data_IF_764005364249
#
_entry.id   IF_764005364249
#
_cell.length_a   1.000
_cell.length_b   1.000
_cell.length_c   1.000
_cell.angle_alpha   90.00
_cell.angle_beta   90.00
_cell.angle_gamma   90.00
#
_symmetry.space_group_name_H-M   'P 1'
#
loop_
_entity.id
_entity.type
_entity.pdbx_description
1 polymer ?
#
# COMPACT_ATOMS: atom_id res chain seq x y z
N UNK A 1 15.82 48.44 29.71
CA UNK A 1 14.40 48.44 29.47
C UNK A 1 14.19 47.97 27.93
N UNK A 2 13.91 46.68 28.21
CA UNK A 2 13.88 46.17 26.51
C UNK A 2 12.89 46.13 25.67
N UNK A 3 12.93 46.83 24.58
CA UNK A 3 12.25 46.59 23.08
C UNK A 3 11.58 45.25 22.90
N UNK A 4 10.43 44.94 23.10
CA UNK A 4 10.03 43.85 22.82
C UNK A 4 9.58 43.57 21.00
N UNK A 5 10.04 43.57 20.30
CA UNK A 5 9.91 44.02 18.50
C UNK A 5 8.79 42.57 18.53
N UNK A 6 7.68 42.62 18.86
CA UNK A 6 7.05 41.69 17.43
C UNK A 6 7.50 41.82 16.22
N UNK A 7 7.98 40.65 16.00
CA UNK A 7 8.40 40.18 14.50
C UNK A 7 7.30 39.83 13.96
N UNK A 8 5.70 40.42 13.14
CA UNK A 8 5.01 39.80 12.65
C UNK A 8 5.33 39.27 11.03
N UNK A 9 5.78 38.15 11.42
CA UNK A 9 6.03 36.94 10.19
C UNK A 9 4.70 37.09 9.22
N UNK A 10 4.89 38.34 8.51
CA UNK A 10 4.30 38.26 7.18
C UNK A 10 4.90 37.38 5.80
N UNK A 11 4.79 35.97 6.00
CA UNK A 11 5.24 34.96 5.29
C UNK A 11 4.01 34.22 4.24
N UNK A 12 3.29 35.26 4.15
CA UNK A 12 2.65 35.25 2.80
C UNK A 12 3.22 34.90 1.36
N UNK A 13 3.84 34.04 1.14
CA UNK A 13 4.45 33.16 0.19
C UNK A 13 3.49 31.89 0.37
N UNK A 14 2.08 32.04 0.13
CA UNK A 14 1.24 30.28 -0.07
C UNK A 14 1.92 30.12 -0.92
N UNK A 15 3.14 29.43 -1.10
CA UNK A 15 3.70 28.05 -1.35
C UNK A 15 2.27 26.71 -1.75
N UNK A 16 1.85 26.80 -3.08
CA UNK A 16 0.83 26.37 -3.17
C UNK A 16 1.49 24.48 -2.68
N UNK A 17 0.42 24.20 -2.28
CA UNK A 17 0.48 22.63 -1.65
C UNK A 17 1.43 21.64 -2.78
N UNK A 18 2.11 20.41 -2.83
CA UNK A 18 2.55 19.83 -3.93
C UNK A 18 1.29 19.39 -4.41
N UNK A 19 1.56 18.84 -5.58
CA UNK A 19 0.63 18.31 -6.21
C UNK A 19 0.66 16.76 -6.43
N UNK A 20 -0.63 15.63 -6.34
CA UNK A 20 -0.32 14.32 -5.81
C UNK A 20 -0.51 13.87 -6.74
N UNK A 21 0.61 12.46 -7.33
CA UNK A 21 -0.08 11.74 -8.62
C UNK A 21 0.28 10.44 -8.24
N UNK A 22 -0.24 9.53 -8.04
CA UNK A 22 -0.11 7.85 -7.58
C UNK A 22 0.38 7.65 -9.44
N UNK A 23 1.43 6.67 -9.56
CA UNK A 23 1.31 5.63 -10.60
C UNK A 23 1.32 4.26 -9.96
N UNK A 24 0.68 3.34 -10.34
CA UNK A 24 0.37 2.49 -10.06
C UNK A 24 -0.07 1.04 -11.12
N UNK A 25 0.62 -0.15 -10.88
CA UNK A 25 0.50 -1.05 -11.75
C UNK A 25 -0.78 -1.53 -12.49
N UNK A 26 -1.23 -1.50 -13.48
CA UNK A 26 -2.59 -2.21 -14.32
C UNK A 26 -2.73 -3.00 -13.97
N UNK A 27 -4.28 -3.35 -12.88
CA UNK A 27 -4.77 -4.47 -12.20
C UNK A 27 -5.39 -5.46 -13.01
N UNK A 28 -4.77 -5.21 -14.89
CA UNK A 28 -4.98 -6.78 -15.55
C UNK A 28 -3.83 -7.58 -15.56
N UNK A 29 -2.52 -6.86 -15.30
CA UNK A 29 -1.42 -7.62 -15.05
C UNK A 29 -1.15 -7.60 -13.68
N UNK A 30 -1.25 -7.16 -12.89
CA UNK A 30 -0.33 -6.63 -11.57
C UNK A 30 -1.65 -6.96 -10.30
N UNK A 31 -2.97 -7.05 -10.66
CA UNK A 31 -3.88 -7.60 -9.70
C UNK A 31 -4.12 -6.51 -9.38
N UNK A 32 -5.29 -6.11 -8.57
CA UNK A 32 -6.30 -5.05 -7.85
C UNK A 32 -5.19 -4.39 -6.73
N UNK A 33 -4.60 -5.10 -5.82
CA UNK A 33 -3.85 -4.64 -4.76
C UNK A 33 -3.38 -2.83 -4.61
N UNK A 34 -2.27 -3.14 -5.64
CA UNK A 34 -1.86 -2.10 -5.99
C UNK A 34 -3.11 -0.55 -6.20
N UNK A 35 -3.86 -0.73 -7.12
CA UNK A 35 -5.03 0.28 -7.50
C UNK A 35 -6.03 1.12 -6.18
N UNK A 36 -6.09 -0.83 -5.67
CA UNK A 36 -6.76 -0.81 -4.02
C UNK A 36 -6.39 0.57 -3.40
N UNK A 37 -5.18 0.33 -2.64
CA UNK A 37 -4.32 0.64 -2.07
C UNK A 37 -3.95 2.44 -2.53
N UNK A 38 -3.77 2.16 -3.29
CA UNK A 38 -3.80 4.04 -4.35
C UNK A 38 -4.71 4.60 -4.11
N UNK A 39 -5.84 4.27 -4.65
CA UNK A 39 -6.90 4.68 -4.63
C UNK A 39 -7.42 4.98 -3.14
N UNK A 40 -7.11 4.20 -1.93
CA UNK A 40 -7.52 4.24 -0.32
C UNK A 40 -6.62 5.69 -0.44
N UNK A 41 -5.61 5.89 -0.49
CA UNK A 41 -4.74 6.74 -0.13
C UNK A 41 -5.17 8.13 -0.40
N UNK A 42 -5.27 8.25 -2.13
CA UNK A 42 -5.96 9.18 -2.83
C UNK A 42 -6.95 10.07 -2.21
N UNK A 43 -7.77 8.96 -1.49
CA UNK A 43 -9.51 9.43 -1.23
C UNK A 43 -9.39 10.20 0.31
N UNK A 44 -8.11 9.73 0.80
CA UNK A 44 -7.60 10.14 2.73
C UNK A 44 -6.99 11.33 1.82
N UNK A 45 -6.29 11.28 1.12
CA UNK A 45 -5.60 12.78 1.15
C UNK A 45 -6.26 13.74 0.20
N UNK A 46 -7.20 13.48 -0.62
CA UNK A 46 -8.16 14.75 -0.78
C UNK A 46 -9.52 14.84 0.28
N UNK A 47 -9.94 14.09 0.93
CA UNK A 47 -10.50 14.62 2.34
C UNK A 47 -9.78 15.53 3.26
N UNK A 48 -8.50 15.50 3.34
CA UNK A 48 -7.61 16.72 3.58
C UNK A 48 -7.54 18.11 2.85
N UNK A 49 -8.18 17.79 1.59
CA UNK A 49 -8.04 19.20 0.62
C UNK A 49 -6.95 18.91 -0.31
N UNK A 50 -5.80 18.08 -0.45
CA UNK A 50 -5.34 17.73 -1.13
C UNK A 50 -5.37 17.45 -2.44
N UNK A 51 -4.92 17.96 -3.65
CA UNK A 51 -5.47 17.60 -4.86
C UNK A 51 -4.14 16.34 -5.32
N UNK A 52 -5.18 15.40 -5.65
CA UNK A 52 -4.25 14.36 -5.98
C UNK A 52 -4.68 13.75 -7.16
N UNK A 53 -4.00 12.95 -8.43
CA UNK A 53 -4.19 12.28 -9.56
C UNK A 53 -4.17 10.70 -9.48
N UNK A 54 -4.84 9.74 -10.36
CA UNK A 54 -4.47 8.48 -9.75
C UNK A 54 -3.95 7.72 -11.19
N UNK A 55 -3.30 7.67 -11.88
CA UNK A 55 -2.90 7.56 -13.65
C UNK A 55 -2.11 5.64 -13.20
N UNK A 56 -2.98 4.62 -13.83
CA UNK A 56 -2.59 3.24 -13.98
C UNK A 56 -1.66 2.87 -15.71
N UNK A 57 -0.43 2.11 -15.04
CA UNK A 57 0.34 1.95 -16.46
C UNK A 57 0.71 0.28 -16.34
N UNK A 58 1.42 -0.37 -16.93
CA UNK A 58 2.02 -1.59 -17.21
C UNK A 58 3.61 -1.62 -16.85
N UNK A 59 4.11 -0.66 -17.65
CA UNK A 59 5.36 -0.96 -18.26
C UNK A 59 6.08 0.62 -18.05
N UNK A 60 5.28 1.58 -18.18
CA UNK A 60 5.66 2.67 -18.32
C UNK A 60 4.06 3.51 -17.86
N UNK A 61 4.70 5.00 -17.85
CA UNK A 61 3.35 5.55 -17.38
C UNK A 61 3.50 6.89 -17.89
N UNK A 62 2.84 7.43 -18.93
CA UNK A 62 2.70 8.51 -19.87
C UNK A 62 2.47 9.93 -18.73
N UNK A 63 3.07 11.34 -19.19
CA UNK A 63 3.29 12.09 -18.46
C UNK A 63 1.96 12.68 -18.10
N UNK A 64 1.32 13.34 -17.43
CA UNK A 64 -0.07 14.12 -17.26
C UNK A 64 0.12 15.47 -18.23
N UNK A 65 -1.09 16.12 -18.68
CA UNK A 65 -0.59 16.80 -19.99
C UNK A 65 -0.06 17.89 -19.69
N UNK A 66 -0.04 18.02 -18.20
CA UNK A 66 1.05 19.47 -17.98
C UNK A 66 1.36 19.14 -16.59
N UNK A 67 3.30 18.74 -16.75
CA UNK A 67 3.59 19.31 -15.58
C UNK A 67 4.09 20.65 -15.76
N UNK A 68 3.60 21.26 -15.22
CA UNK A 68 3.98 22.71 -14.49
C UNK A 68 5.21 22.50 -13.71
N UNK A 69 5.52 24.30 -13.16
CA UNK A 69 6.84 24.77 -12.47
C UNK A 69 6.16 24.32 -11.27
N UNK A 70 5.09 23.54 -11.01
CA UNK A 70 4.55 23.28 -9.49
C UNK A 70 5.43 22.71 -8.57
N UNK A 71 5.31 22.14 -7.40
CA UNK A 71 6.12 21.16 -6.70
C UNK A 71 5.10 20.21 -6.72
N UNK A 72 5.42 18.84 -6.99
CA UNK A 72 5.12 17.87 -7.27
C UNK A 72 5.57 16.79 -6.10
N UNK A 73 4.66 16.06 -5.78
CA UNK A 73 5.06 14.49 -5.05
C UNK A 73 4.82 13.20 -5.99
N UNK A 74 5.58 12.48 -6.27
CA UNK A 74 5.07 10.88 -7.27
C UNK A 74 5.27 9.90 -6.82
N UNK A 75 4.09 9.06 -6.24
CA UNK A 75 4.12 8.03 -5.75
C UNK A 75 4.15 7.26 -6.53
N UNK A 76 5.42 6.24 -6.63
CA UNK A 76 5.62 4.95 -7.36
C UNK A 76 4.93 3.74 -6.83
N UNK A 77 3.90 3.00 -6.85
CA UNK A 77 3.13 2.21 -6.62
C UNK A 77 3.32 0.89 -7.47
N UNK A 78 4.40 0.24 -7.98
CA UNK A 78 4.49 -1.01 -8.77
C UNK A 78 5.57 -1.73 -8.68
N UNK A 79 5.79 -3.16 -8.98
CA UNK A 79 6.66 -3.76 -8.75
C UNK A 79 7.77 -3.67 -9.66
N UNK A 80 8.85 -3.85 -9.78
CA UNK A 80 10.05 -4.31 -10.38
C UNK A 80 10.44 -2.65 -11.39
N UNK A 81 9.83 -1.95 -11.30
CA UNK A 81 9.74 -1.12 -12.74
C UNK A 81 10.43 0.46 -12.23
N UNK A 82 11.10 1.17 -13.25
CA UNK A 82 11.94 2.75 -12.57
C UNK A 82 10.72 3.71 -12.37
N UNK A 83 10.74 4.67 -12.16
CA UNK A 83 10.41 5.96 -12.21
C UNK A 83 10.42 6.08 -13.37
N UNK A 84 9.20 6.73 -14.63
CA UNK A 84 9.20 7.05 -15.53
C UNK A 84 10.59 8.38 -15.72
N UNK A 85 11.03 8.74 -16.65
CA UNK A 85 12.39 9.86 -16.89
C UNK A 85 11.61 11.31 -16.37
N UNK A 86 10.49 11.60 -17.19
CA UNK A 86 9.51 13.08 -16.32
C UNK A 86 9.45 13.06 -14.95
N UNK A 87 9.64 11.97 -14.35
CA UNK A 87 9.93 12.40 -13.02
C UNK A 87 11.28 12.68 -12.46
N UNK A 88 11.90 12.89 -13.00
CA UNK A 88 13.83 13.40 -12.50
C UNK A 88 13.93 15.07 -12.64
N UNK A 89 12.56 15.45 -12.72
CA UNK A 89 12.80 16.97 -13.02
C UNK A 89 13.15 17.56 -11.17
N UNK A 90 13.65 19.01 -10.98
CA UNK A 90 14.16 19.48 -9.95
C UNK A 90 12.97 19.56 -8.68
N UNK A 91 11.71 19.98 -9.35
CA UNK A 91 10.69 20.04 -8.49
C UNK A 91 9.74 19.09 -8.08
N UNK A 92 10.15 17.75 -8.77
CA UNK A 92 9.89 16.39 -7.97
C UNK A 92 10.30 15.70 -6.69
N UNK A 93 9.67 15.33 -5.69
CA UNK A 93 9.89 14.66 -5.16
C UNK A 93 9.49 13.36 -5.45
N UNK A 94 10.03 12.06 -5.38
CA UNK A 94 9.79 10.61 -5.86
C UNK A 94 9.58 9.93 -4.22
N UNK A 95 8.44 8.90 -4.23
CA UNK A 95 8.02 7.87 -3.27
C UNK A 95 7.97 6.75 -3.69
N UNK A 96 8.47 5.91 -3.31
CA UNK A 96 8.32 4.42 -3.98
C UNK A 96 7.81 3.55 -3.21
N UNK A 97 6.56 2.76 -3.58
CA UNK A 97 5.58 1.94 -2.13
C UNK A 97 6.07 0.56 -2.80
N UNK A 98 6.50 -0.43 -1.74
CA UNK A 98 6.45 -1.96 -2.66
C UNK A 98 7.37 -2.12 -3.35
N UNK A 99 8.19 -0.76 -3.98
CA UNK A 99 9.21 -1.17 -5.35
C UNK A 99 9.96 -1.95 -4.94
N UNK A 100 10.40 -2.92 -5.74
CA UNK A 100 11.71 -4.29 -5.46
C UNK A 100 12.39 -4.17 -6.33
N UNK A 101 12.29 -3.20 -7.55
CA UNK A 101 13.13 -2.89 -8.74
C UNK A 101 13.45 -1.59 -8.62
N UNK A 102 14.06 -1.07 -10.11
CA UNK A 102 15.05 0.26 -9.86
C UNK A 102 14.42 1.33 -9.21
N UNK A 103 13.11 1.46 -9.16
CA UNK A 103 12.59 2.71 -9.16
C UNK A 103 12.47 2.88 -7.32
N UNK A 104 12.74 1.61 -6.49
CA UNK A 104 13.32 1.85 -5.19
C UNK A 104 14.59 2.70 -5.18
N UNK A 105 15.78 1.97 -5.49
CA UNK A 105 16.84 3.43 -5.50
C UNK A 105 16.31 4.72 -6.19
N UNK A 106 15.86 4.81 -7.18
CA UNK A 106 15.83 6.32 -7.71
C UNK A 106 14.79 7.09 -6.68
N UNK A 107 14.17 6.79 -5.50
CA UNK A 107 12.91 7.20 -4.36
C UNK A 107 14.17 8.63 -3.77
N UNK A 108 13.25 9.28 -3.71
CA UNK A 108 13.59 9.79 -2.69
C UNK A 108 13.26 9.56 -0.82
N UNK A 109 12.16 8.53 -1.32
CA UNK A 109 11.49 8.23 0.09
C UNK A 109 11.20 6.66 -0.09
N UNK A 110 11.21 5.92 0.43
CA UNK A 110 10.73 4.26 0.27
C UNK A 110 10.06 3.79 1.46
N UNK A 111 8.81 3.41 1.54
CA UNK A 111 7.57 2.68 2.30
C UNK A 111 7.27 1.30 1.73
N UNK A 112 7.66 0.62 2.70
CA UNK A 112 7.03 -0.90 2.65
C UNK A 112 5.75 -1.01 3.08
N UNK A 113 4.96 -1.16 2.56
CA UNK A 113 3.46 -1.24 2.35
C UNK A 113 2.74 -2.43 3.02
N UNK A 114 3.65 -3.69 2.36
CA UNK A 114 3.33 -5.27 2.74
C UNK A 114 4.59 -5.81 3.03
N UNK A 115 4.35 -7.00 4.06
CA UNK A 115 5.79 -7.94 4.40
C UNK A 115 6.28 -8.58 3.19
N UNK A 116 7.57 -8.37 3.08
CA UNK A 116 8.66 -9.34 2.69
C UNK A 116 9.41 -9.95 3.01
N UNK A 117 9.77 -11.43 2.59
CA UNK A 117 10.85 -11.80 3.07
C UNK A 117 12.37 -11.78 3.28
N UNK A 118 12.68 -10.59 2.67
CA UNK A 118 14.33 -10.08 2.81
C UNK A 118 14.47 -9.16 3.85
N UNK A 119 13.05 -8.68 4.91
CA UNK A 119 13.00 -8.04 5.86
C UNK A 119 13.72 -8.24 7.10
N UNK A 120 14.23 -7.72 8.12
CA UNK A 120 14.53 -8.04 9.61
C UNK A 120 12.92 -8.10 10.09
N UNK A 121 12.78 -8.10 11.73
CA UNK A 121 11.74 -8.28 12.25
C UNK A 121 11.29 -6.44 12.41
N UNK A 122 11.75 -5.72 12.35
CA UNK A 122 11.57 -4.18 13.01
C UNK A 122 10.69 -4.07 11.26
N UNK A 123 11.15 -4.32 10.00
CA UNK A 123 10.97 -3.96 9.08
C UNK A 123 9.62 -4.35 8.64
N UNK A 124 9.33 -5.90 8.93
CA UNK A 124 8.19 -7.29 8.92
C UNK A 124 7.44 -5.98 9.57
N UNK A 125 7.46 -6.17 11.16
CA UNK A 125 6.48 -5.57 12.51
C UNK A 125 5.88 -4.04 11.34
N UNK A 126 6.86 -3.40 11.06
CA UNK A 126 6.47 -1.81 10.99
C UNK A 126 5.47 -2.09 9.33
N UNK A 127 6.03 -2.56 8.23
CA UNK A 127 5.23 -3.11 7.19
C UNK A 127 4.27 -3.48 7.66
N UNK A 128 3.45 -4.13 8.72
CA UNK A 128 2.33 -5.10 9.11
C UNK A 128 1.16 -3.41 9.56
N UNK A 129 2.28 -2.73 10.22
CA UNK A 129 1.52 -1.30 10.77
C UNK A 129 1.27 -0.28 9.37
N UNK A 130 1.76 -0.47 8.12
CA UNK A 130 1.55 0.26 7.16
C UNK A 130 0.55 -0.17 5.65
N UNK A 131 0.09 -1.65 6.33
CA UNK A 131 -0.81 -2.39 5.65
C UNK A 131 -2.14 -1.13 5.71
N UNK A 132 -2.29 -0.58 4.05
CA UNK A 132 -3.81 -0.08 3.59
C UNK A 132 -4.64 -0.38 3.35
N UNK A 133 -5.48 -0.49 4.44
CA UNK A 133 -6.92 -1.05 4.03
C UNK A 133 -7.96 -0.18 3.30
N UNK A 134 -8.95 -0.92 2.11
CA UNK A 134 -9.81 -0.20 1.95
C UNK A 134 -10.50 0.50 2.66
N UNK A 135 -10.89 1.96 2.20
CA UNK A 135 -11.72 2.97 3.25
C UNK A 135 -12.61 2.29 4.25
N UNK A 136 -12.97 1.83 3.58
CA UNK A 136 -14.98 1.41 4.50
C UNK A 136 -14.89 0.17 5.47
N UNK A 137 -13.33 -0.34 5.00
CA UNK A 137 -12.78 -1.13 6.35
C UNK A 137 -12.34 -0.87 7.70
N UNK A 138 -12.24 0.64 7.68
CA UNK A 138 -12.44 1.35 8.96
C UNK A 138 -13.63 1.32 10.19
N UNK A 139 -15.02 0.87 8.91
CA UNK A 139 -15.92 1.13 9.75
C UNK A 139 -16.27 -0.21 10.55
N UNK A 140 -15.56 -1.31 10.43
CA UNK A 140 -15.17 -3.01 11.00
C UNK A 140 -14.44 -2.46 12.59
N UNK A 141 -14.59 -3.64 13.16
CA UNK A 141 -13.85 -3.51 14.68
C UNK A 141 -13.10 -4.36 13.90
N UNK A 142 -11.44 -4.13 14.14
CA UNK A 142 -10.28 -4.93 13.83
C UNK A 142 -10.80 -6.28 14.81
N UNK A 143 -10.40 -7.16 13.81
CA UNK A 143 -10.73 -8.89 14.67
C UNK A 143 -9.70 -9.41 14.05
N UNK A 144 -7.93 -9.11 13.92
CA UNK A 144 -6.75 -9.78 13.44
C UNK A 144 -6.82 -10.73 14.57
N UNK A 145 -7.31 -10.56 16.05
CA UNK A 145 -6.41 -11.52 16.70
C UNK A 145 -7.58 -12.61 16.95
N UNK A 146 -8.68 -12.93 16.02
CA UNK A 146 -9.85 -13.69 16.20
C UNK A 146 -8.96 -15.09 14.05
N UNK A 147 -8.18 -14.42 13.79
CA UNK A 147 -8.12 -14.90 12.58
C UNK A 147 -7.36 -15.81 12.80
N UNK A 148 -7.23 -17.24 11.59
CA UNK A 148 -6.14 -18.00 11.88
C UNK A 148 -5.53 -18.25 10.33
N UNK A 149 -4.51 -18.62 10.13
CA UNK A 149 -3.65 -18.90 8.96
C UNK A 149 -2.80 -20.40 8.93
N UNK A 150 -3.37 -20.93 7.81
CA UNK A 150 -2.39 -22.18 7.43
C UNK A 150 -2.19 -22.26 5.86
N UNK A 151 -0.79 -22.61 6.15
CA UNK A 151 -0.45 -22.58 4.81
C UNK A 151 -0.31 -23.86 4.05
N UNK A 152 -0.77 -23.82 2.53
CA UNK A 152 -0.86 -25.07 2.34
C UNK A 152 -0.25 -25.61 1.37
N UNK A 153 0.11 -27.05 1.30
CA UNK A 153 1.65 -27.63 0.62
C UNK A 153 2.02 -27.74 -0.42
N UNK A 154 2.80 -27.43 -1.23
CA UNK A 154 3.06 -26.79 -2.57
C UNK A 154 2.57 -28.13 -3.29
N UNK A 155 2.45 -29.46 -3.02
CA UNK A 155 1.34 -30.58 -4.28
C UNK A 155 0.69 -30.26 -4.16
N UNK A 156 -0.59 -29.66 -3.29
CA UNK A 156 -2.23 -29.08 -3.38
C UNK A 156 -2.16 -27.70 -4.10
N UNK A 157 -1.25 -26.91 -4.51
CA UNK A 157 -0.89 -25.63 -4.92
C UNK A 157 -0.92 -25.67 -6.14
N UNK A 158 -0.06 -27.07 -6.70
CA UNK A 158 -0.18 -26.99 -8.33
C UNK A 158 -1.81 -27.45 -8.74
N UNK A 159 -2.84 -28.23 -8.78
CA UNK A 159 -4.18 -28.63 -8.69
C UNK A 159 -4.73 -27.09 -8.51
N UNK A 160 -4.46 -26.13 -7.63
CA UNK A 160 -5.12 -25.39 -7.71
C UNK A 160 -4.99 -24.19 -8.77
N UNK A 161 -3.50 -24.03 -9.21
CA UNK A 161 -2.66 -22.96 -10.15
C UNK A 161 -3.49 -22.98 -10.98
N UNK A 162 -4.13 -24.26 -11.72
CA UNK A 162 -4.92 -24.65 -13.08
C UNK A 162 -5.97 -24.07 -12.99
N UNK A 163 -7.21 -23.73 -11.58
CA UNK A 163 -8.05 -23.64 -11.36
C UNK A 163 -8.24 -21.67 -11.26
N UNK A 164 -7.62 -21.58 -10.58
CA UNK A 164 -7.27 -20.07 -10.51
C UNK A 164 -6.87 -19.31 -11.72
N UNK A 165 -6.26 -19.92 -12.82
CA UNK A 165 -5.80 -19.09 -14.04
C UNK A 165 -6.89 -18.96 -14.70
N UNK A 166 -7.52 -20.25 -14.67
CA UNK A 166 -8.45 -20.54 -15.79
C UNK A 166 -9.92 -19.95 -15.25
N UNK A 167 -9.74 -19.44 -14.12
CA UNK A 167 -11.26 -18.84 -13.54
C UNK A 167 -11.23 -16.85 -13.75
N UNK A 168 -9.77 -16.83 -14.05
CA UNK A 168 -8.85 -15.15 -14.17
C UNK A 168 -9.56 -14.37 -15.54
N UNK A 169 -10.20 -15.15 -15.84
CA UNK A 169 -11.24 -14.70 -17.00
C UNK A 169 -12.77 -15.19 -17.02
N UNK A 170 -13.20 -14.62 -15.85
CA UNK A 170 -14.04 -14.38 -15.42
C UNK A 170 -14.53 -12.59 -15.52
N UNK A 171 -15.89 -12.48 -16.30
CA UNK A 171 -15.67 -11.31 -16.96
C UNK A 171 -16.36 -10.31 -15.52
N UNK A 172 -17.00 -10.71 -14.74
CA UNK A 172 -17.56 -9.96 -13.21
C UNK A 172 -16.76 -9.72 -12.28
N UNK A 173 -16.30 -8.28 -12.23
CA UNK A 173 -15.27 -7.88 -11.08
C UNK A 173 -15.91 -7.66 -10.40
N UNK A 174 -15.22 -7.67 -9.11
CA UNK A 174 -16.24 -7.97 -7.51
C UNK A 174 -15.95 -6.48 -7.03
N UNK A 175 -16.80 -5.18 -6.32
CA UNK A 175 -16.23 -4.35 -5.64
C UNK A 175 -15.62 -4.62 -4.59
N UNK A 176 -14.68 -3.65 -3.82
CA UNK A 176 -13.78 -4.33 -2.61
C UNK A 176 -15.11 -4.53 -1.55
N UNK A 177 -16.55 -3.76 -1.22
CA UNK A 177 -17.20 -3.50 -0.45
C UNK A 177 -17.74 -5.39 -0.80
N UNK A 178 -18.36 -6.10 -2.34
CA UNK A 178 -18.72 -7.42 -2.30
C UNK A 178 -17.44 -8.24 -2.04
N UNK A 179 -16.14 -7.95 -1.92
CA UNK A 179 -15.48 -8.97 -1.81
C UNK A 179 -15.58 -8.90 0.03
N UNK A 180 -15.50 -7.84 0.67
CA UNK A 180 -15.28 -7.78 2.53
C UNK A 180 -17.02 -8.83 2.92
N UNK A 181 -18.09 -8.43 1.78
CA UNK A 181 -19.25 -9.32 2.21
C UNK A 181 -18.71 -10.68 2.19
N UNK A 182 -18.58 -11.16 1.20
CA UNK A 182 -18.12 -12.69 0.73
C UNK A 182 -17.01 -13.09 2.12
N UNK A 183 -16.30 -12.55 2.06
CA UNK A 183 -15.14 -12.96 3.27
C UNK A 183 -15.95 -13.65 4.70
N UNK A 184 -16.47 -12.47 4.94
CA UNK A 184 -17.90 -12.63 6.13
C UNK A 184 -18.22 -13.73 6.17
N UNK A 185 -18.80 -14.12 4.58
CA UNK A 185 -19.95 -14.75 4.51
C UNK A 185 -19.68 -16.12 4.55
N UNK A 186 -18.59 -16.22 4.34
CA UNK A 186 -17.40 -17.58 4.59
C UNK A 186 -16.79 -17.98 5.75
N UNK A 187 -16.80 -19.16 6.09
CA UNK A 187 -16.22 -20.04 7.42
C UNK A 187 -14.66 -19.42 6.76
N UNK A 188 -14.00 -20.12 5.46
CA UNK A 188 -12.73 -20.07 5.45
C UNK A 188 -12.58 -19.21 3.94
N UNK A 189 -11.68 -19.12 4.07
CA UNK A 189 -11.45 -18.47 2.27
C UNK A 189 -10.02 -18.82 2.07
N UNK A 190 -9.87 -18.90 0.92
CA UNK A 190 -8.64 -19.52 0.63
C UNK A 190 -8.14 -18.63 -0.96
N UNK A 191 -7.10 -18.07 -0.56
CA UNK A 191 -6.24 -16.80 -1.64
C UNK A 191 -4.89 -17.16 -1.02
N UNK A 192 -4.28 -16.52 -1.77
CA UNK A 192 -2.22 -16.14 -2.26
C UNK A 192 -2.46 -14.96 -1.28
N UNK A 193 -1.07 -14.76 -1.18
CA UNK A 193 -0.26 -13.36 -0.65
C UNK A 193 -0.50 -12.20 -1.29
N UNK A 194 -1.00 -11.34 -0.84
CA UNK A 194 -1.21 -10.15 -1.52
C UNK A 194 -2.18 -8.84 -0.51
N UNK A 195 -3.04 -8.18 -1.03
CA UNK A 195 -3.67 -7.74 -0.37
C UNK A 195 -5.50 -8.12 0.36
N UNK A 196 -5.71 -8.59 -0.93
CA UNK A 196 -6.74 -9.37 0.24
C UNK A 196 -6.59 -10.30 1.07
N UNK A 197 -5.46 -11.03 1.46
CA UNK A 197 -4.88 -11.76 2.39
C UNK A 197 -5.17 -10.82 3.96
N UNK A 198 -4.33 -9.50 3.60
CA UNK A 198 -4.59 -8.54 5.05
C UNK A 198 -6.01 -8.53 4.83
N UNK A 199 -7.16 -7.94 4.36
CA UNK A 199 -8.03 -7.71 4.39
C UNK A 199 -8.74 -9.05 5.00
N UNK A 200 -8.88 -10.19 4.66
CA UNK A 200 -9.49 -11.40 5.53
C UNK A 200 -8.72 -11.40 7.00
N UNK A 201 -7.69 -10.76 6.91
CA UNK A 201 -7.05 -11.42 8.63
C UNK A 201 -7.51 -10.41 9.53
N UNK A 202 -7.46 -8.76 8.79
CA UNK A 202 -8.70 -7.57 9.86
C UNK A 202 -9.72 -8.41 9.78
N UNK A 203 -10.80 -8.61 9.34
CA UNK A 203 -11.74 -9.36 9.34
C UNK A 203 -11.79 -10.49 10.34
N UNK A 204 -11.14 -10.83 11.19
CA UNK A 204 -10.92 -12.36 11.55
C UNK A 204 -11.21 -13.66 10.74
N UNK A 205 -11.01 -13.72 9.87
CA UNK A 205 -11.36 -15.00 8.85
C UNK A 205 -9.94 -16.09 8.92
N UNK A 206 -10.73 -17.13 8.82
CA UNK A 206 -9.75 -18.26 8.60
C UNK A 206 -9.26 -18.47 7.33
N UNK A 207 -8.19 -18.54 6.98
CA UNK A 207 -7.21 -18.41 5.80
C UNK A 207 -6.63 -19.50 5.18
N UNK A 208 -6.53 -19.87 4.66
CA UNK A 208 -5.80 -20.95 3.87
C UNK A 208 -4.83 -20.09 2.67
N UNK A 209 -3.74 -20.23 2.56
CA UNK A 209 -2.79 -19.69 2.21
C UNK A 209 -1.77 -20.33 1.23
N UNK A 210 -2.24 -19.93 -0.26
CA UNK A 210 -1.98 -20.93 -1.55
C UNK A 210 -0.85 -20.11 -2.17
N UNK A 211 0.25 -21.05 -2.70
CA UNK A 211 1.41 -20.53 -3.54
C UNK A 211 0.99 -20.69 -4.93
N UNK A 212 0.75 -19.32 -5.84
CA UNK A 212 0.69 -19.48 -7.37
C UNK A 212 1.79 -18.95 -8.41
N UNK A 213 3.32 -19.15 -7.28
CA UNK A 213 4.34 -18.93 -7.98
C UNK A 213 5.56 -19.18 -6.79
N UNK A 214 6.75 -19.60 -7.24
CA UNK A 214 7.96 -19.42 -6.49
C UNK A 214 8.11 -18.11 -5.49
N UNK A 215 7.80 -17.01 -5.74
CA UNK A 215 8.00 -15.64 -5.04
C UNK A 215 6.64 -15.40 -4.02
N UNK A 216 5.50 -16.00 -4.21
CA UNK A 216 4.63 -16.27 -3.76
C UNK A 216 4.62 -17.68 -2.54
N UNK A 217 5.07 -18.42 -2.84
CA UNK A 217 5.57 -19.16 -1.71
C UNK A 217 6.69 -18.71 -0.88
N UNK A 218 7.85 -18.28 -1.39
CA UNK A 218 8.83 -17.48 -0.51
C UNK A 218 7.69 -16.60 0.76
N UNK A 219 7.27 -15.75 0.03
CA UNK A 219 6.04 -14.76 0.58
C UNK A 219 5.70 -15.57 1.50
N UNK A 220 4.77 -16.56 1.41
CA UNK A 220 3.84 -17.13 2.41
C UNK A 220 4.21 -17.77 3.33
N UNK A 221 5.44 -18.51 2.67
CA UNK A 221 5.89 -19.48 3.74
C UNK A 221 6.85 -18.46 5.13
N UNK A 222 7.30 -17.16 4.41
CA UNK A 222 8.05 -16.59 5.72
C UNK A 222 7.21 -15.50 6.76
N UNK A 223 5.88 -14.72 5.98
CA UNK A 223 4.66 -14.42 6.52
C UNK A 223 4.13 -15.53 7.60
N UNK A 224 3.82 -16.80 7.08
CA UNK A 224 3.10 -17.99 8.26
C UNK A 224 4.29 -18.25 9.63
N UNK A 225 5.60 -18.29 8.83
CA UNK A 225 6.46 -18.46 10.32
C UNK A 225 6.75 -17.37 11.03
N UNK A 226 6.22 -15.85 10.78
CA UNK A 226 6.54 -14.73 11.89
C UNK A 226 5.07 -14.58 12.31
N UNK A 227 3.94 -14.99 11.56
CA UNK A 227 2.37 -14.33 11.75
C UNK A 227 2.47 -15.28 13.05
N UNK A 228 2.61 -16.66 12.80
CA UNK A 228 2.51 -17.51 14.16
C UNK A 228 3.29 -17.22 15.40
N UNK A 229 4.45 -16.05 15.37
CA UNK A 229 5.36 -15.72 16.29
C UNK A 229 4.69 -14.78 16.74
N UNK A 230 3.91 -14.22 16.27
CA UNK A 230 3.47 -12.57 16.64
C UNK A 230 2.61 -13.10 17.78
N UNK A 231 2.96 -12.76 19.44
CA UNK A 231 2.05 -12.96 20.23
C UNK A 231 0.80 -12.17 20.34
N UNK A 232 0.68 -10.72 19.42
CA UNK A 232 -0.59 -9.79 19.59
C UNK A 232 -0.36 -9.04 18.18
N UNK A 233 -0.74 -10.19 16.86
CA UNK A 233 -0.80 -9.28 16.33
C UNK A 233 -1.60 -8.29 15.64
N UNK A 234 -2.74 -8.00 16.61
CA UNK A 234 -3.51 -6.33 16.34
C UNK A 234 -2.69 -4.79 16.74
N UNK A 235 -1.61 -5.29 17.39
CA UNK A 235 -0.77 -4.01 18.06
C UNK A 235 0.24 -3.71 17.03
N UNK A 236 0.64 -4.71 15.45
CA UNK A 236 1.45 -4.85 14.58
C UNK A 236 0.10 -4.48 13.41
N UNK A 237 -0.75 -4.91 13.73
CA UNK A 237 -2.29 -4.51 12.48
C UNK A 237 -3.34 -3.89 12.97
N UNK A 238 -3.09 -2.71 12.75
CA UNK A 238 -4.55 -1.67 13.83
C UNK A 238 -5.78 -1.87 12.73
N UNK A 239 -5.06 -1.31 10.91
CA UNK A 239 -6.11 -0.93 10.35
C UNK A 239 -6.32 0.91 10.12
N UNK A 240 -4.77 1.19 10.97
CA UNK A 240 -4.45 2.69 10.60
C UNK A 240 -3.40 3.07 9.57
N UNK A 241 -3.07 2.30 8.99
CA UNK A 241 -2.14 2.22 7.90
C UNK A 241 -2.20 3.52 6.77
N UNK A 242 -3.67 3.43 6.36
CA UNK A 242 -3.58 4.31 5.19
C UNK A 242 -3.53 6.07 5.83
N UNK A 243 -4.27 6.13 7.33
CA UNK A 243 -3.62 7.47 7.88
C UNK A 243 -2.12 7.58 8.13
N UNK A 244 -1.66 6.42 8.71
CA UNK A 244 -0.12 7.06 8.69
C UNK A 244 0.82 7.23 7.35
N UNK A 245 0.31 6.08 6.47
CA UNK A 245 0.82 7.20 4.95
C UNK A 245 0.18 8.70 4.33
N UNK A 246 -0.77 8.32 4.56
CA UNK A 246 -1.14 9.66 4.43
C UNK A 246 -0.55 11.17 5.09
N UNK A 247 -0.33 10.83 6.75
CA UNK A 247 0.45 11.64 7.25
C UNK A 247 1.86 11.79 6.83
N UNK A 248 2.36 10.65 6.88
CA UNK A 248 3.63 10.52 5.78
C UNK A 248 4.23 11.33 4.52
N UNK A 249 3.03 10.95 3.62
CA UNK A 249 3.04 12.42 2.29
C UNK A 249 2.58 13.72 2.62
N UNK A 250 2.26 14.10 4.08
CA UNK A 250 1.95 15.48 3.75
C UNK A 250 2.87 16.11 4.66
N UNK A 251 4.04 15.17 6.06
CA UNK A 251 4.93 15.41 6.31
C UNK A 251 5.87 15.72 5.28
N UNK A 252 6.08 14.70 4.39
CA UNK A 252 7.23 15.18 3.10
C UNK A 252 6.95 16.45 2.18
N UNK A 253 5.27 16.84 2.29
CA UNK A 253 4.32 17.49 1.28
C UNK A 253 5.00 19.02 2.09
N UNK A 254 5.23 19.28 3.37
CA UNK A 254 5.86 20.10 3.80
C UNK A 254 6.97 20.26 3.94
N UNK A 255 7.74 19.27 4.23
CA UNK A 255 9.03 19.65 4.46
C UNK A 255 9.07 19.34 6.32
N UNK A 256 7.89 19.11 7.01
CA UNK A 256 8.78 18.34 7.88
C UNK A 256 9.24 17.12 8.09
N UNK A 257 10.15 17.26 9.16
CA UNK A 257 10.76 15.83 8.94
C UNK A 257 9.31 14.54 9.49
N UNK A 258 9.70 13.09 8.92
CA UNK A 258 9.21 12.13 9.44
C UNK A 258 9.07 11.98 10.90
N UNK A 259 8.25 11.81 11.50
CA UNK A 259 7.87 11.53 12.65
C UNK A 259 8.72 10.00 12.83
N UNK A 260 9.14 9.84 13.70
CA UNK A 260 10.19 8.73 14.47
C UNK A 260 9.43 7.49 14.44
N UNK A 261 9.62 6.75 13.74
CA UNK A 261 8.72 5.49 13.42
C UNK A 261 7.85 4.84 12.12
N UNK A 262 8.25 5.33 11.20
CA UNK A 262 8.41 5.34 9.39
C UNK A 262 9.34 4.43 9.29
#
# INVERSE_FOLDING_TARGET
MSIILKIDKDNSCDEEAPRIIFLCADPLYHGYGHISRCGTLQKYLQDTGRTSQLITGNLSFTAPAEIDSGSYLIILDARDIPFPEWAFQKNITRIAFDNRGPGRSQADYVFDLLPHFAMNDSEFSNSLRNIILPYFYKMHKNKVSKSSLQLVRQTDASRTRRKIYSSAMHPYRMSSISVMQKIQAVRQVQLYFGQTLFEALFLGADVKLYSISEIHYKLAQDFFRRWRGLPTPQLYFDGSGAARMAQAIMDISTGAGLQSGF
#
